data_IF_431196275197
#
_entry.id   IF_431196275197
#
_cell.length_a   1.000
_cell.length_b   1.000
_cell.length_c   1.000
_cell.angle_alpha   90.00
_cell.angle_beta   90.00
_cell.angle_gamma   90.00
#
_symmetry.space_group_name_H-M   'P 1'
#
loop_
_entity.id
_entity.type
_entity.pdbx_description
1 polymer ?
#
# COMPACT_ATOMS: atom_id res chain seq x y z
N UNK A 1 -18.55 -7.57 50.80
CA UNK A 1 -17.83 -8.62 50.24
C UNK A 1 -17.79 -8.06 48.56
N UNK A 2 -16.64 -7.48 48.43
CA UNK A 2 -16.28 -6.90 47.26
C UNK A 2 -15.25 -7.48 46.16
N UNK A 3 -15.11 -8.50 46.60
CA UNK A 3 -13.75 -9.46 46.04
C UNK A 3 -13.79 -10.13 44.31
N UNK A 4 -15.22 -9.98 43.97
CA UNK A 4 -15.32 -11.01 42.63
C UNK A 4 -15.59 -9.46 41.74
N UNK A 5 -14.99 -8.17 41.49
CA UNK A 5 -15.35 -7.16 40.15
C UNK A 5 -13.54 -7.48 39.38
N UNK A 6 -13.47 -8.66 38.83
CA UNK A 6 -12.76 -8.64 38.16
C UNK A 6 -12.98 -8.11 36.64
N UNK A 7 -12.21 -6.85 36.82
CA UNK A 7 -12.05 -6.20 35.45
C UNK A 7 -11.08 -6.72 34.71
N UNK A 8 -11.14 -7.57 33.72
CA UNK A 8 -10.80 -8.47 32.86
C UNK A 8 -9.90 -6.80 32.07
N UNK A 9 -8.78 -6.48 32.32
CA UNK A 9 -8.23 -5.44 31.70
C UNK A 9 -7.59 -5.45 30.41
N UNK A 10 -7.40 -6.91 30.14
CA UNK A 10 -6.80 -7.29 29.04
C UNK A 10 -7.82 -6.78 27.51
N UNK A 11 -8.80 -7.61 27.99
CA UNK A 11 -10.45 -7.22 27.00
C UNK A 11 -10.84 -5.59 27.21
N UNK A 12 -10.79 -5.10 28.16
CA UNK A 12 -11.04 -3.30 28.01
C UNK A 12 -10.09 -2.71 27.08
N UNK A 13 -8.85 -2.97 27.15
CA UNK A 13 -7.54 -2.22 26.40
C UNK A 13 -7.67 -2.65 25.45
N UNK A 14 -7.93 -3.71 24.89
CA UNK A 14 -8.27 -4.43 23.08
C UNK A 14 -9.40 -3.69 22.90
N UNK A 15 -10.81 -3.72 23.64
CA UNK A 15 -11.93 -3.15 23.13
C UNK A 15 -11.86 -1.55 22.99
N UNK A 16 -10.92 -1.12 23.53
CA UNK A 16 -10.50 0.82 23.65
C UNK A 16 -9.55 0.57 22.13
N UNK A 17 -8.68 0.40 22.21
CA UNK A 17 -7.48 0.25 20.91
C UNK A 17 -8.70 -0.04 19.90
N UNK A 18 -9.15 -0.96 19.47
CA UNK A 18 -9.89 -1.28 18.65
C UNK A 18 -11.13 -0.43 17.95
N UNK A 19 -11.65 0.42 19.00
CA UNK A 19 -12.39 1.64 18.57
C UNK A 19 -11.35 3.31 18.84
N UNK A 20 -10.80 3.24 19.04
CA UNK A 20 -8.94 3.99 18.50
C UNK A 20 -9.16 4.05 17.19
N UNK A 21 -8.48 2.69 16.47
CA UNK A 21 -8.50 2.85 15.16
C UNK A 21 -9.64 2.66 14.35
N UNK A 22 -10.67 2.33 14.62
CA UNK A 22 -12.12 2.79 14.25
C UNK A 22 -12.46 3.79 13.24
N UNK A 23 -12.59 4.83 14.62
CA UNK A 23 -12.60 6.34 14.72
C UNK A 23 -11.28 7.20 13.31
N UNK A 24 -10.06 6.56 14.11
CA UNK A 24 -9.19 6.92 12.83
C UNK A 24 -9.22 6.23 11.54
N UNK A 25 -9.56 5.63 11.46
CA UNK A 25 -9.42 5.02 9.95
C UNK A 25 -11.26 5.59 9.60
N UNK A 26 -12.55 5.56 10.09
CA UNK A 26 -13.48 6.34 9.51
C UNK A 26 -12.80 7.70 9.09
N UNK A 27 -11.87 8.43 9.93
CA UNK A 27 -11.35 9.90 9.53
C UNK A 27 -10.82 9.72 8.45
N UNK A 28 -9.59 9.04 8.34
CA UNK A 28 -8.70 8.94 7.08
C UNK A 28 -9.41 8.33 5.93
N UNK A 29 -10.42 7.75 5.72
CA UNK A 29 -11.16 7.48 4.88
C UNK A 29 -12.18 8.57 3.60
N UNK A 30 -12.22 9.74 5.00
CA UNK A 30 -12.74 11.16 3.94
C UNK A 30 -11.91 11.89 3.07
N UNK A 31 -10.54 11.49 3.29
CA UNK A 31 -9.48 11.71 2.51
C UNK A 31 -9.39 10.52 0.68
N UNK A 32 -10.39 9.69 0.85
CA UNK A 32 -10.08 8.89 -0.31
C UNK A 32 -10.27 9.80 -1.59
N UNK A 33 -9.52 9.10 -2.42
CA UNK A 33 -9.13 9.82 -3.63
C UNK A 33 -9.06 8.34 -4.80
N UNK A 34 -9.90 8.76 -6.13
CA UNK A 34 -10.01 7.79 -6.89
C UNK A 34 -8.67 7.58 -7.58
N UNK A 35 -7.97 6.60 -7.63
CA UNK A 35 -6.62 6.62 -8.22
C UNK A 35 -7.03 5.46 -9.19
N UNK A 36 -6.55 5.98 -10.51
CA UNK A 36 -6.55 5.25 -11.91
C UNK A 36 -4.41 4.73 -12.01
N UNK A 37 -4.51 3.53 -12.75
CA UNK A 37 -2.73 3.59 -13.05
C UNK A 37 -2.31 4.01 -14.50
N UNK A 38 -1.05 4.50 -13.88
CA UNK A 38 -0.39 5.01 -15.27
C UNK A 38 0.22 4.12 -16.43
N UNK A 39 -1.05 3.75 -17.83
CA UNK A 39 -0.31 2.53 -18.49
C UNK A 39 1.45 3.07 -19.10
N UNK A 40 1.69 4.45 -19.10
CA UNK A 40 2.84 5.04 -19.69
C UNK A 40 4.13 4.88 -18.49
N UNK A 41 3.69 4.77 -16.92
CA UNK A 41 4.41 4.03 -16.05
C UNK A 41 4.51 2.57 -15.82
N UNK A 42 4.43 1.71 -16.28
CA UNK A 42 3.85 0.15 -16.31
C UNK A 42 5.05 -0.31 -17.27
N UNK A 43 5.32 -1.22 -16.35
CA UNK A 43 6.81 -2.32 -16.80
C UNK A 43 5.64 -3.27 -18.10
N UNK A 44 6.65 -3.55 -18.70
CA UNK A 44 5.92 -4.45 -19.97
C UNK A 44 5.05 -5.69 -19.44
N UNK A 45 5.59 -6.08 -18.47
CA UNK A 45 5.47 -7.54 -17.89
C UNK A 45 3.99 -7.32 -17.48
N UNK A 46 3.07 -5.87 -16.99
CA UNK A 46 2.06 -5.75 -16.16
C UNK A 46 1.17 -5.38 -16.95
N UNK A 47 -0.03 -6.60 -16.70
CA UNK A 47 -1.02 -6.18 -17.87
C UNK A 47 -2.58 -5.27 -17.16
N UNK A 48 -2.63 -4.09 -17.15
CA UNK A 48 -3.52 -3.39 -16.94
C UNK A 48 -5.18 -3.34 -17.12
N UNK A 49 -6.36 -3.49 -16.26
CA UNK A 49 -7.52 -3.49 -16.58
C UNK A 49 -7.71 -2.11 -17.30
N UNK A 50 -9.01 -2.47 -18.36
CA UNK A 50 -9.28 -1.35 -19.35
C UNK A 50 -10.29 -0.11 -18.70
N UNK A 51 -10.09 -0.01 -17.23
CA UNK A 51 -10.84 1.22 -16.29
C UNK A 51 -9.60 1.52 -15.07
N UNK A 52 -8.37 0.69 -15.37
CA UNK A 52 -7.13 1.11 -14.92
C UNK A 52 -7.07 0.67 -13.49
N UNK A 53 -8.19 -0.17 -12.64
CA UNK A 53 -8.47 -0.35 -11.53
C UNK A 53 -7.38 -1.72 -11.15
N UNK A 54 -7.00 -2.52 -11.81
CA UNK A 54 -6.64 -4.05 -11.55
C UNK A 54 -4.79 -4.09 -12.47
N UNK A 55 -4.20 -4.66 -11.81
CA UNK A 55 -3.19 -4.77 -12.37
C UNK A 55 -2.69 -6.38 -11.89
N UNK A 56 -1.99 -7.23 -13.06
CA UNK A 56 -1.12 -8.52 -12.47
C UNK A 56 -0.31 -8.52 -13.33
N UNK A 57 0.45 -9.70 -12.67
CA UNK A 57 2.04 -9.15 -13.82
C UNK A 57 1.57 -10.83 -14.95
N UNK A 58 1.73 -10.59 -16.27
CA UNK A 58 1.38 -11.50 -17.53
C UNK A 58 2.47 -12.60 -17.33
N UNK A 59 2.47 -13.60 -18.02
CA UNK A 59 3.25 -14.51 -18.45
C UNK A 59 4.42 -13.97 -19.76
N UNK A 60 3.71 -12.92 -20.25
CA UNK A 60 4.81 -12.58 -21.23
C UNK A 60 5.47 -10.84 -21.12
N UNK A 61 5.99 -10.64 -21.64
CA UNK A 61 6.50 -9.32 -22.01
C UNK A 61 5.87 -8.41 -23.27
N UNK A 62 5.05 -7.49 -22.95
CA UNK A 62 4.15 -6.96 -23.99
C UNK A 62 5.19 -5.96 -24.90
N UNK A 63 5.05 -6.15 -26.07
CA UNK A 63 6.03 -4.95 -26.89
C UNK A 63 4.70 -3.59 -26.52
N UNK A 64 5.45 -2.77 -25.47
CA UNK A 64 5.23 -1.35 -25.44
C UNK A 64 6.33 -0.64 -25.93
N UNK A 65 6.09 0.53 -26.26
CA UNK A 65 7.11 1.79 -26.33
C UNK A 65 7.79 1.99 -25.42
N UNK A 66 9.09 1.75 -25.80
CA UNK A 66 9.85 2.34 -24.14
C UNK A 66 9.76 3.96 -24.28
N UNK A 67 9.78 4.13 -23.11
CA UNK A 67 9.67 5.86 -22.42
C UNK A 67 10.51 5.93 -21.25
N UNK A 68 10.89 7.12 -20.60
CA UNK A 68 11.51 7.33 -19.50
C UNK A 68 10.86 7.16 -18.33
N UNK A 69 9.51 7.46 -18.18
CA UNK A 69 8.37 6.96 -17.41
C UNK A 69 8.26 5.90 -17.09
N UNK A 70 8.45 4.84 -17.68
CA UNK A 70 8.33 3.58 -17.94
C UNK A 70 9.42 2.73 -17.07
N UNK A 71 8.96 1.81 -16.17
CA UNK A 71 9.86 0.61 -15.39
C UNK A 71 10.31 -0.57 -16.39
N UNK A 72 11.76 -0.46 -16.65
CA UNK A 72 12.09 -1.73 -17.56
C UNK A 72 12.10 -3.35 -16.89
N UNK A 73 12.67 -3.35 -15.88
CA UNK A 73 12.83 -4.09 -15.47
C UNK A 73 12.26 -5.21 -13.69
N UNK A 74 11.85 -3.86 -13.02
CA UNK A 74 11.32 -4.10 -11.87
C UNK A 74 9.71 -4.02 -12.49
N UNK A 75 9.03 -5.13 -11.71
CA UNK A 75 7.00 -5.09 -12.22
C UNK A 75 6.43 -4.32 -11.25
N UNK A 76 6.57 -2.74 -11.77
CA UNK A 76 5.84 -1.94 -11.12
C UNK A 76 5.25 -0.84 -11.73
N UNK A 77 4.06 -0.45 -11.34
CA UNK A 77 3.18 0.65 -12.00
C UNK A 77 2.87 1.98 -10.77
N UNK A 78 2.86 3.07 -11.56
CA UNK A 78 2.39 4.17 -10.74
C UNK A 78 1.03 5.03 -11.05
N UNK A 79 0.07 4.84 -9.91
CA UNK A 79 -0.57 6.05 -10.03
C UNK A 79 -0.66 7.16 -11.08
N UNK A 80 -1.78 7.38 -11.64
CA UNK A 80 -1.74 8.31 -13.25
C UNK A 80 -1.65 10.20 -12.34
N UNK A 81 -2.32 10.39 -11.00
CA UNK A 81 -2.41 11.46 -10.27
C UNK A 81 -1.37 11.32 -9.33
N UNK A 82 -0.79 12.32 -8.96
CA UNK A 82 0.22 12.45 -7.99
C UNK A 82 -0.22 13.87 -7.21
N UNK A 83 0.57 13.78 -5.90
CA UNK A 83 -0.21 14.81 -5.22
C UNK A 83 1.40 16.07 -4.32
N UNK A 84 1.51 17.24 -4.21
CA UNK A 84 2.03 18.07 -4.01
C UNK A 84 1.90 18.46 -2.72
N UNK A 85 0.49 18.36 -2.19
CA UNK A 85 -0.01 18.91 -0.99
C UNK A 85 -1.17 18.01 -0.49
N UNK A 86 -1.76 18.31 0.82
CA UNK A 86 -2.91 17.54 1.50
C UNK A 86 -3.04 16.35 2.00
N UNK A 87 -3.94 15.49 2.08
CA UNK A 87 -3.93 14.38 2.48
C UNK A 87 -4.85 13.83 1.39
N UNK A 88 -4.26 12.51 1.12
CA UNK A 88 -5.08 11.01 0.11
C UNK A 88 -4.77 9.84 0.88
N UNK A 89 -6.23 9.39 0.63
CA UNK A 89 -6.35 8.12 0.99
C UNK A 89 -6.56 6.72 -0.25
N UNK A 90 -6.33 5.75 -0.31
CA UNK A 90 -6.54 5.07 -1.08
C UNK A 90 -6.84 3.48 -0.57
N UNK A 91 -7.30 2.61 -1.17
CA UNK A 91 -7.49 1.29 -0.93
C UNK A 91 -7.30 -0.01 -1.58
N UNK A 92 -6.20 -1.12 -1.36
CA UNK A 92 -6.22 -1.74 -2.35
C UNK A 92 -6.25 -3.42 -1.81
N UNK A 93 -7.38 -4.30 -2.52
CA UNK A 93 -7.59 -5.59 -2.37
C UNK A 93 -6.38 -6.69 -2.60
N UNK A 94 -5.86 -6.92 -1.88
CA UNK A 94 -4.72 -8.12 -1.99
C UNK A 94 -5.01 -9.31 -1.93
N UNK A 95 -6.31 -9.96 -1.66
CA UNK A 95 -6.72 -11.50 -1.80
C UNK A 95 -6.07 -12.63 -2.75
N UNK A 96 -6.12 -13.17 -2.38
CA UNK A 96 -4.96 -14.35 -2.61
C UNK A 96 -3.68 -13.73 -3.47
N UNK A 97 -3.45 -12.98 -2.86
CA UNK A 97 -1.10 -13.08 -3.50
C UNK A 97 -0.61 -13.49 -1.87
N UNK A 98 0.45 -13.75 -2.96
CA UNK A 98 1.19 -14.17 -1.65
C UNK A 98 2.88 -12.99 -1.52
N UNK A 99 2.69 -12.55 -2.73
CA UNK A 99 3.68 -11.17 -2.28
C UNK A 99 3.21 -9.57 -3.27
N UNK A 100 3.62 -8.84 -2.84
CA UNK A 100 3.20 -7.80 -3.17
C UNK A 100 3.99 -6.65 -2.48
N UNK A 101 3.88 -5.07 -3.37
CA UNK A 101 4.55 -3.70 -2.66
C UNK A 101 3.37 -3.11 -2.66
N UNK A 102 2.89 -2.28 -1.76
CA UNK A 102 2.16 -0.95 -1.63
C UNK A 102 2.31 -0.01 -0.87
N UNK A 103 2.64 1.62 -1.75
CA UNK A 103 3.29 2.25 -1.26
C UNK A 103 2.80 4.13 -2.01
N UNK A 104 3.83 4.55 -1.54
CA UNK A 104 3.78 5.64 -2.25
C UNK A 104 5.40 6.28 -3.17
N UNK A 105 5.78 6.85 -3.81
CA UNK A 105 7.35 6.78 -4.86
C UNK A 105 6.85 8.70 -5.03
N UNK A 106 7.62 9.09 -5.27
CA UNK A 106 8.71 10.14 -5.49
C UNK A 106 8.71 10.21 -6.97
N UNK A 107 8.17 11.48 -6.90
CA UNK A 107 7.90 11.72 -9.06
C UNK A 107 9.41 11.32 -9.85
N UNK A 108 10.60 11.81 -9.19
CA UNK A 108 12.04 12.06 -9.51
C UNK A 108 12.51 10.24 -9.52
N UNK A 109 11.66 9.37 -8.55
CA UNK A 109 12.47 7.97 -8.33
C UNK A 109 13.28 7.02 -9.90
N UNK A 110 14.39 6.74 -9.52
CA UNK A 110 15.06 5.97 -11.03
C UNK A 110 13.93 4.88 -11.18
N UNK A 111 13.63 4.43 -12.71
CA UNK A 111 12.64 3.49 -12.84
C UNK A 111 13.25 2.40 -13.66
N UNK A 112 14.81 2.80 -13.82
CA UNK A 112 15.32 1.81 -14.46
C UNK A 112 16.30 1.15 -13.91
N UNK A 113 16.43 -0.48 -14.52
CA UNK A 113 16.85 -1.43 -13.19
C UNK A 113 16.41 -1.66 -11.93
N UNK A 114 16.74 -2.24 -11.27
CA UNK A 114 16.63 -2.60 -9.72
C UNK A 114 16.58 -1.97 -8.29
N UNK A 115 16.17 -0.92 -8.36
CA UNK A 115 16.41 -0.38 -6.95
C UNK A 115 15.89 -0.65 -5.60
N UNK A 116 16.52 -0.60 -4.94
CA UNK A 116 15.98 -1.00 -2.81
C UNK A 116 15.04 -0.29 -3.17
N UNK A 117 13.69 -0.56 -2.70
CA UNK A 117 12.50 -0.04 -1.44
C UNK A 117 12.59 0.93 -0.41
N UNK A 118 13.37 1.85 -0.34
CA UNK A 118 13.33 2.85 1.08
C UNK A 118 13.21 4.11 0.87
N UNK A 119 12.76 4.84 1.57
CA UNK A 119 12.74 5.99 1.56
C UNK A 119 13.69 7.36 0.89
N UNK A 120 15.13 6.52 1.40
CA UNK A 120 16.72 7.52 0.44
C UNK A 120 16.29 7.27 -0.66
N UNK A 121 15.87 6.32 -1.36
CA UNK A 121 15.29 6.50 -2.79
C UNK A 121 14.09 6.53 -3.70
N UNK A 122 13.40 7.04 -2.53
CA UNK A 122 12.12 8.21 -2.66
C UNK A 122 11.02 7.30 -2.56
N UNK A 123 10.99 6.20 -2.04
CA UNK A 123 9.62 4.83 -1.95
C UNK A 123 9.53 4.83 -0.41
N UNK A 124 7.85 4.77 0.18
CA UNK A 124 7.33 4.63 1.25
C UNK A 124 6.89 3.37 0.81
N UNK A 125 7.17 2.13 1.11
CA UNK A 125 6.15 0.97 0.85
C UNK A 125 6.21 -0.15 2.15
N UNK A 126 5.28 -0.71 1.86
CA UNK A 126 5.15 -2.19 2.85
C UNK A 126 5.26 -3.02 1.85
N UNK A 127 5.80 -4.20 2.13
CA UNK A 127 5.95 -5.29 1.14
C UNK A 127 5.71 -7.01 2.05
N UNK A 128 5.07 -7.78 0.91
CA UNK A 128 4.37 -8.58 1.49
C UNK A 128 5.27 -9.74 0.59
N UNK A 129 6.00 -11.48 1.94
CA UNK A 129 6.82 -11.73 1.04
C UNK A 129 6.39 -13.43 1.34
N UNK A 130 6.42 -14.41 0.58
CA UNK A 130 6.11 -15.57 1.14
C UNK A 130 4.86 -16.17 2.14
N UNK A 131 3.83 -15.15 1.08
CA UNK A 131 2.82 -15.09 1.70
C UNK A 131 2.33 -14.71 3.21
N UNK A 132 3.55 -14.16 4.35
CA UNK A 132 2.91 -14.59 5.78
C UNK A 132 4.01 -13.30 6.04
N UNK A 133 5.08 -13.21 5.49
CA UNK A 133 5.77 -12.09 5.95
C UNK A 133 6.04 -10.80 5.54
N UNK A 134 5.44 -9.63 6.37
CA UNK A 134 5.34 -8.44 6.08
C UNK A 134 6.52 -7.17 6.86
N UNK A 135 6.46 -6.19 5.65
CA UNK A 135 8.06 -5.51 6.17
C UNK A 135 7.81 -4.31 5.64
N UNK A 136 7.88 -3.51 6.26
CA UNK A 136 7.67 -1.81 5.79
C UNK A 136 9.70 -1.56 5.94
N UNK A 137 9.70 -1.24 4.53
CA UNK A 137 10.85 -0.77 3.92
C UNK A 137 11.56 0.72 4.38
N UNK A 138 11.34 0.81 5.55
CA UNK A 138 12.28 2.08 6.30
C UNK A 138 14.11 1.86 5.66
N UNK A 139 14.54 2.91 6.52
CA UNK A 139 15.89 2.81 5.67
C UNK A 139 16.88 1.45 7.35
N UNK A 140 16.41 1.54 8.42
CA UNK A 140 15.98 -0.17 8.81
C UNK A 140 15.07 -0.74 8.36
N UNK A 141 14.78 -2.14 7.73
CA UNK A 141 13.79 -2.63 7.26
C UNK A 141 13.05 -3.06 8.93
N UNK A 142 11.81 -2.83 9.18
CA UNK A 142 10.63 -3.50 10.04
C UNK A 142 9.80 -4.29 9.69
N UNK A 143 10.14 -5.65 10.62
CA UNK A 143 9.34 -7.24 10.55
C UNK A 143 8.06 -6.23 10.97
N UNK A 144 6.72 -6.49 10.31
CA UNK A 144 5.91 -6.35 11.03
C UNK A 144 5.10 -7.78 11.54
N UNK A 145 4.64 -7.47 12.51
CA UNK A 145 3.77 -8.79 13.35
C UNK A 145 2.48 -8.81 12.85
N UNK A 146 1.85 -9.27 12.33
CA UNK A 146 0.36 -9.15 11.84
C UNK A 146 -0.72 -10.61 12.21
N UNK A 147 -1.46 -10.04 13.04
CA UNK A 147 -2.13 -11.17 13.86
C UNK A 147 -3.35 -12.03 12.58
N UNK A 148 -3.76 -11.60 11.53
CA UNK A 148 -4.66 -12.30 10.68
C UNK A 148 -3.70 -11.43 9.24
N UNK A 149 -4.38 -12.46 8.08
CA UNK A 149 -3.43 -11.54 6.77
C UNK A 149 -4.23 -10.84 5.98
N UNK A 150 -4.74 -9.29 6.15
CA UNK A 150 -4.91 -8.49 5.64
C UNK A 150 -5.09 -9.12 3.79
N UNK A 151 -6.99 -8.75 3.43
CA UNK A 151 -7.39 -8.63 2.31
C UNK A 151 -7.86 -7.51 1.60
N UNK A 152 -7.67 -6.13 2.09
CA UNK A 152 -7.53 -5.30 1.81
C UNK A 152 -6.32 -4.37 2.55
N UNK A 153 -5.82 -3.08 2.00
CA UNK A 153 -4.52 -2.38 2.36
C UNK A 153 -4.92 -1.16 2.22
N UNK A 154 -5.21 -0.16 3.43
CA UNK A 154 -5.61 1.35 3.31
C UNK A 154 -4.02 2.32 2.65
N UNK A 155 -4.30 2.92 2.21
CA UNK A 155 -2.82 3.41 2.45
C UNK A 155 -2.79 5.20 2.29
N UNK A 156 -2.77 5.96 3.58
CA UNK A 156 -3.37 7.34 4.15
C UNK A 156 -1.42 8.14 3.39
N UNK A 157 -1.51 9.25 3.25
CA UNK A 157 -0.85 10.26 3.26
C UNK A 157 -1.18 11.44 3.66
N UNK A 158 -0.58 12.24 4.61
CA UNK A 158 0.05 13.61 5.07
C UNK A 158 0.94 13.87 4.52
N UNK A 159 0.89 14.99 3.33
CA UNK A 159 1.65 15.88 3.14
C UNK A 159 2.51 16.60 4.22
N UNK A 160 1.89 17.87 4.41
CA UNK A 160 2.21 18.47 5.53
C UNK A 160 3.14 17.64 6.40
N UNK A 161 2.50 17.22 7.25
CA UNK A 161 3.08 16.08 8.30
C UNK A 161 4.40 15.56 7.94
N UNK A 162 4.41 14.88 6.68
CA UNK A 162 5.01 13.97 6.39
C UNK A 162 5.17 12.70 6.97
N UNK A 163 3.76 12.33 6.22
CA UNK A 163 3.74 11.13 7.06
C UNK A 163 3.35 9.90 6.21
N UNK A 164 3.12 8.63 5.58
CA UNK A 164 2.61 7.59 5.16
C UNK A 164 2.21 6.61 5.83
N UNK A 165 0.38 6.24 5.99
CA UNK A 165 0.26 5.24 6.84
C UNK A 165 -0.17 4.39 6.58
N UNK A 166 0.00 3.06 6.78
CA UNK A 166 -0.55 1.87 6.20
C UNK A 166 -1.64 0.95 7.38
N UNK A 167 -2.73 0.58 6.31
CA UNK A 167 -3.79 0.22 7.49
C UNK A 167 -4.41 -1.28 7.40
N UNK A 168 -4.98 -2.05 8.11
CA UNK A 168 -5.44 -3.30 7.26
C UNK A 168 -7.21 -3.22 7.55
N UNK A 169 -7.66 -3.11 6.37
CA UNK A 169 -9.23 -2.05 7.05
C UNK A 169 -10.29 -3.37 6.94
N UNK A 170 -9.79 -4.32 6.77
CA UNK A 170 -11.01 -5.87 7.69
C UNK A 170 -10.98 -5.67 8.59
N UNK A 171 -10.08 -5.60 9.48
CA UNK A 171 -9.83 -5.61 11.26
C UNK A 171 -9.66 -4.21 11.72
N UNK A 172 -9.94 -3.06 10.69
CA UNK A 172 -9.90 -1.66 10.94
C UNK A 172 -8.17 -1.40 11.85
N UNK A 173 -7.26 -1.92 11.61
CA UNK A 173 -6.64 -2.05 11.98
C UNK A 173 -5.18 -1.07 11.66
N UNK A 174 -4.27 0.04 12.24
CA UNK A 174 -2.94 0.52 12.20
C UNK A 174 -1.83 -0.88 11.82
N UNK A 175 -1.09 -0.34 10.48
CA UNK A 175 0.02 -1.95 10.39
C UNK A 175 1.36 -0.99 10.71
N UNK A 176 1.26 0.17 10.12
CA UNK A 176 3.00 0.66 10.06
C UNK A 176 2.84 2.41 10.00
N UNK A 177 3.56 2.92 9.94
CA UNK A 177 3.58 4.26 9.54
C UNK A 177 4.91 5.07 9.91
N UNK A 178 5.50 5.63 8.41
CA UNK A 178 6.43 6.26 8.47
C UNK A 178 6.52 7.99 8.31
N UNK A 179 6.99 8.29 9.37
CA UNK A 179 6.96 9.57 10.03
C UNK A 179 8.28 10.74 9.65
N UNK A 180 8.11 12.19 10.11
CA UNK A 180 9.09 12.97 10.04
C UNK A 180 10.13 13.38 9.07
N UNK A 181 9.14 12.98 7.63
CA UNK A 181 9.72 13.57 6.34
C UNK A 181 9.15 14.66 5.64
N UNK A 182 10.32 15.37 5.28
CA UNK A 182 10.18 16.74 4.39
C UNK A 182 9.52 16.22 2.91
N UNK A 183 8.48 15.86 2.63
CA UNK A 183 8.27 16.27 1.02
C UNK A 183 8.50 16.74 0.35
N UNK A 184 9.06 17.04 -0.90
CA UNK A 184 9.41 18.64 -2.03
C UNK A 184 9.41 18.31 -2.98
N UNK A 185 8.41 16.20 -3.10
CA UNK A 185 8.04 16.14 -4.62
C UNK A 185 6.75 15.70 -4.66
N UNK A 186 6.27 15.71 -5.79
CA UNK A 186 4.71 15.22 -5.98
C UNK A 186 5.24 13.60 -5.37
N UNK A 187 4.06 13.21 -4.86
CA UNK A 187 3.87 11.57 -4.44
C UNK A 187 3.02 10.72 -5.10
N UNK A 188 3.33 9.82 -5.86
CA UNK A 188 2.44 9.14 -6.23
C UNK A 188 1.90 7.39 -6.01
N UNK A 189 0.51 7.14 -5.69
CA UNK A 189 0.66 6.13 -5.43
C UNK A 189 1.55 4.67 -6.27
N UNK A 190 1.61 3.84 -5.74
CA UNK A 190 2.81 2.70 -6.16
C UNK A 190 2.40 1.70 -5.74
N UNK A 191 2.19 0.66 -7.10
CA UNK A 191 2.23 -0.54 -7.14
C UNK A 191 3.28 -1.74 -7.09
N UNK A 192 3.17 -2.73 -7.14
CA UNK A 192 4.08 -4.03 -7.30
C UNK A 192 3.45 -5.07 -7.41
N UNK A 193 2.47 -5.67 -8.35
CA UNK A 193 1.73 -7.56 -7.84
C UNK A 193 3.13 -8.04 -7.88
N UNK A 194 4.39 -8.08 -8.51
CA UNK A 194 4.89 -8.81 -8.22
C UNK A 194 5.46 -10.51 -8.98
N UNK A 195 5.92 -11.41 -8.88
CA UNK A 195 5.73 -12.78 -10.45
C UNK A 195 4.83 -13.53 -10.09
N UNK A 196 4.24 -13.79 -10.82
CA UNK A 196 3.16 -15.30 -10.42
C UNK A 196 3.73 -16.75 -9.88
N UNK A 197 4.63 -16.91 -9.41
CA UNK A 197 5.22 -17.88 -8.79
C UNK A 197 4.11 -19.15 -8.72
N UNK A 198 4.02 -19.62 -10.52
CA UNK A 198 3.79 -20.91 -10.61
C UNK A 198 2.30 -20.96 -10.68
N UNK A 199 1.45 -19.80 -10.51
CA UNK A 199 0.68 -19.63 -9.82
C UNK A 199 -0.03 -19.02 -8.68
N UNK A 200 0.51 -19.09 -7.98
CA UNK A 200 0.67 -19.21 -6.49
C UNK A 200 -0.01 -17.24 -6.33
N UNK A 201 0.47 -16.69 -6.58
CA UNK A 201 0.73 -15.41 -7.09
C UNK A 201 -0.14 -14.20 -8.11
N UNK A 202 -1.11 -14.78 -9.05
CA UNK A 202 -2.04 -15.05 -9.66
C UNK A 202 -2.52 -13.97 -9.68
N UNK A 203 -2.88 -13.37 -8.68
CA UNK A 203 -4.24 -12.36 -8.13
C UNK A 203 -3.58 -11.10 -8.39
N UNK A 204 -4.86 -10.46 -9.04
CA UNK A 204 -4.45 -8.71 -9.24
C UNK A 204 -4.74 -8.43 -7.92
N UNK A 205 -3.48 -7.07 -8.26
CA UNK A 205 -3.78 -6.22 -7.18
C UNK A 205 -5.12 -5.04 -7.77
N UNK A 206 -6.09 -4.66 -6.60
CA UNK A 206 -7.53 -3.98 -7.05
C UNK A 206 -7.56 -2.77 -6.43
N UNK A 207 -7.29 -2.05 -6.94
CA UNK A 207 -7.80 -0.59 -6.26
C UNK A 207 -9.08 -0.69 -6.19
N UNK A 208 -9.42 -0.35 -5.30
CA UNK A 208 -11.18 -0.98 -4.26
C UNK A 208 -11.79 0.76 -3.71
N UNK A 209 -12.79 0.73 -3.97
CA UNK A 209 -13.65 1.97 -3.92
C UNK A 209 -14.01 1.81 -2.19
N UNK A 210 -13.89 2.89 -1.80
CA UNK A 210 -13.91 3.26 -0.45
C UNK A 210 -14.88 3.69 0.57
N UNK A 211 -15.96 2.51 1.08
CA UNK A 211 -16.99 2.84 1.38
C UNK A 211 -16.98 3.30 2.81
N UNK A 212 -17.75 4.26 3.02
CA UNK A 212 -18.02 5.23 4.29
C UNK A 212 -19.27 4.32 4.66
N UNK A 213 -18.84 3.39 5.50
CA UNK A 213 -19.88 2.74 6.48
C UNK A 213 -19.94 3.77 7.14
N UNK A 214 -21.34 4.07 7.52
CA UNK A 214 -21.96 5.27 9.14
C UNK A 214 -21.88 3.75 10.06
#
# INVERSE_FOLDING_TARGET
DWSEISVHSDLCVMSLRRRLFDDELKRIQQYAVDVILDPDTASPWLILSKNGKEVRTGEKKQKLPDNPKRFDSAVNVLGKKGFSSGRFYYEVTVTGKTEWNLGVARESINRKGSVALSPDNGRWAVILRDGSKYIACAPTRVHLCMREKPQKVGVFVDYEEGQVSFYDVEVRSHIYSFTGYTFTEKLYPYFSPLLNDGGKNSAPLIISPVNHTD
#
